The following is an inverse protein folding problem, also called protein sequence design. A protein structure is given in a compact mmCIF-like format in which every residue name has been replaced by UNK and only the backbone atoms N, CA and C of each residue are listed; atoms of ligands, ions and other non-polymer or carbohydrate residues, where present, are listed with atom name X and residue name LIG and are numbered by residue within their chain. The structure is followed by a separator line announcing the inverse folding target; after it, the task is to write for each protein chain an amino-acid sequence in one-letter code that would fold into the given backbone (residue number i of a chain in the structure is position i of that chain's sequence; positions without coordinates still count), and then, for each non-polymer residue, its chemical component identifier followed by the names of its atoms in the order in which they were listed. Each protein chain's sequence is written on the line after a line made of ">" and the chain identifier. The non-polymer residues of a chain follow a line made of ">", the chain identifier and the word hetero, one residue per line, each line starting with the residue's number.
data_IF_066027082511
#
_entry.id   IF_066027082511
#
_cell.length_a   1.000
_cell.length_b   1.000
_cell.length_c   1.000
_cell.angle_alpha   90.00
_cell.angle_beta   90.00
_cell.angle_gamma   90.00
#
_symmetry.space_group_name_H-M   'P 1'
#
loop_
_entity.id
_entity.type
_entity.pdbx_description
1 polymer ?
#
# COMPACT_ATOMS: atom_id res chain seq x y z
N UNK A 1 46.64 -14.91 47.32
CA UNK A 1 45.95 -13.68 46.30
C UNK A 1 45.20 -14.43 45.66
N UNK A 2 43.50 -13.98 45.49
CA UNK A 2 42.71 -14.39 44.53
C UNK A 2 42.32 -13.71 43.73
N UNK A 3 42.69 -13.69 42.39
CA UNK A 3 42.10 -12.51 41.51
C UNK A 3 40.95 -12.65 41.50
N UNK A 4 39.69 -11.41 41.62
CA UNK A 4 38.68 -11.27 41.22
C UNK A 4 38.75 -10.76 39.73
N UNK A 5 37.59 -11.61 39.40
CA UNK A 5 37.47 -11.35 37.41
C UNK A 5 35.87 -10.63 37.33
N UNK A 6 36.05 -9.67 37.36
CA UNK A 6 34.75 -8.41 37.47
C UNK A 6 34.16 -8.67 35.71
N UNK A 7 32.84 -9.23 36.14
CA UNK A 7 31.56 -9.75 34.74
C UNK A 7 31.44 -8.15 34.32
N UNK A 8 32.13 -7.83 32.77
CA UNK A 8 31.56 -7.11 31.76
C UNK A 8 29.79 -6.93 31.52
N UNK A 9 29.22 -6.59 31.55
CA UNK A 9 27.65 -6.45 31.30
C UNK A 9 27.94 -5.83 29.89
N UNK A 10 27.48 -6.66 29.00
CA UNK A 10 27.48 -6.20 27.56
C UNK A 10 25.84 -5.81 27.38
N UNK A 11 25.87 -4.57 27.57
CA UNK A 11 24.21 -4.43 27.51
C UNK A 11 23.78 -4.80 26.08
N UNK A 12 23.30 -5.33 25.65
CA UNK A 12 22.65 -5.60 24.38
C UNK A 12 21.35 -4.64 23.90
N UNK A 13 21.97 -3.68 23.58
CA UNK A 13 21.13 -2.83 22.87
C UNK A 13 20.45 -3.75 22.01
N UNK A 14 18.88 -3.86 22.07
CA UNK A 14 17.71 -3.78 21.40
C UNK A 14 17.52 -2.75 20.41
N UNK A 15 18.40 -2.62 19.46
CA UNK A 15 18.26 -1.40 18.71
C UNK A 15 16.72 -2.34 17.80
N UNK A 16 15.78 -2.04 18.36
CA UNK A 16 14.83 -2.34 17.73
C UNK A 16 14.49 -1.76 16.08
N UNK A 17 14.50 -2.31 14.77
CA UNK A 17 14.86 -1.69 13.91
C UNK A 17 13.06 -0.73 13.96
N UNK A 18 13.41 0.68 14.22
CA UNK A 18 12.32 1.75 13.98
C UNK A 18 12.40 1.52 12.34
N UNK A 19 11.12 1.53 11.96
CA UNK A 19 11.10 1.29 10.62
C UNK A 19 11.06 2.31 10.41
N UNK A 20 12.11 3.21 9.37
CA UNK A 20 12.13 4.45 8.91
C UNK A 20 10.90 5.07 8.04
N UNK A 21 10.21 6.00 8.58
CA UNK A 21 8.95 6.19 7.82
C UNK A 21 9.92 6.82 6.61
N UNK A 22 10.14 6.53 5.32
CA UNK A 22 10.83 6.97 4.51
C UNK A 22 9.96 8.10 4.13
N UNK A 23 10.87 9.09 3.37
CA UNK A 23 11.12 10.43 2.86
C UNK A 23 9.73 10.20 1.30
N UNK A 24 9.14 9.10 1.24
CA UNK A 24 8.41 8.70 0.27
C UNK A 24 7.52 9.98 0.49
N UNK A 25 7.05 10.62 -1.07
CA UNK A 25 5.71 11.63 -0.39
C UNK A 25 4.59 10.78 -0.72
N UNK A 26 4.62 9.57 -0.98
CA UNK A 26 3.11 8.99 -1.12
C UNK A 26 2.95 8.51 0.57
N UNK A 27 4.14 8.41 1.49
CA UNK A 27 3.59 7.87 2.89
C UNK A 27 3.26 9.29 3.51
N UNK A 28 3.61 10.33 3.44
CA UNK A 28 3.05 11.69 3.71
C UNK A 28 1.75 12.09 3.77
N UNK A 29 1.06 11.61 2.38
CA UNK A 29 -0.36 11.95 2.38
C UNK A 29 -0.96 11.04 3.82
N UNK A 30 -1.08 9.98 4.01
CA UNK A 30 -1.97 9.59 5.31
C UNK A 30 -1.18 9.28 6.34
N UNK A 31 -1.82 9.49 7.83
CA UNK A 31 -1.18 8.96 8.83
C UNK A 31 -1.57 7.38 9.09
N UNK A 32 -1.06 6.80 9.50
CA UNK A 32 -0.76 5.27 10.08
C UNK A 32 -2.53 5.16 10.66
N UNK A 33 -2.93 5.91 11.32
CA UNK A 33 -4.25 5.96 11.83
C UNK A 33 -5.17 6.17 10.52
N UNK A 34 -5.23 7.28 9.59
CA UNK A 34 -6.11 7.03 8.72
C UNK A 34 -5.97 5.84 8.05
N UNK A 35 -4.98 5.53 7.25
CA UNK A 35 -4.76 4.26 6.92
C UNK A 35 -5.93 2.84 7.71
N UNK A 36 -5.20 3.09 8.58
CA UNK A 36 -5.93 2.06 9.83
C UNK A 36 -7.66 2.46 9.84
N UNK A 37 -8.17 3.25 9.38
CA UNK A 37 -9.64 3.39 9.24
C UNK A 37 -9.78 3.43 7.82
N UNK A 38 -9.55 3.61 7.10
CA UNK A 38 -10.11 2.72 5.45
C UNK A 38 -9.72 1.31 5.52
N UNK A 39 -8.79 0.67 6.37
CA UNK A 39 -8.33 -0.53 6.06
C UNK A 39 -9.56 -1.41 7.20
N UNK A 40 -10.05 -0.65 8.36
CA UNK A 40 -10.99 -1.20 9.11
C UNK A 40 -10.41 -2.26 10.07
N UNK A 41 -9.09 -2.12 10.23
CA UNK A 41 -8.13 -2.70 10.95
C UNK A 41 -6.51 -2.28 11.31
N UNK A 42 -6.17 -1.91 12.30
CA UNK A 42 -4.77 -1.77 13.16
C UNK A 42 -3.76 -2.27 11.76
N UNK A 43 -2.81 -1.18 10.97
CA UNK A 43 -1.53 -1.46 10.54
C UNK A 43 -0.45 -1.01 10.99
N UNK A 44 0.75 -1.67 10.63
CA UNK A 44 2.10 -0.94 10.99
C UNK A 44 2.31 0.55 10.52
N UNK A 45 3.50 0.74 10.60
CA UNK A 45 3.91 1.87 10.02
C UNK A 45 3.86 2.30 8.59
N UNK A 46 3.92 3.45 8.05
CA UNK A 46 4.08 3.45 6.93
C UNK A 46 5.31 3.36 5.74
N UNK A 47 5.59 2.18 5.47
CA UNK A 47 6.97 2.19 4.44
C UNK A 47 7.06 2.41 2.82
N UNK A 48 7.69 2.91 2.69
CA UNK A 48 7.44 3.56 1.12
C UNK A 48 8.44 2.64 0.33
N UNK A 49 8.00 2.58 -0.77
CA UNK A 49 8.70 1.78 -2.00
C UNK A 49 9.15 2.85 -2.70
N UNK A 50 10.40 2.82 -3.04
CA UNK A 50 11.51 3.26 -4.11
C UNK A 50 11.69 2.48 -5.28
N UNK A 51 10.54 2.93 -5.97
CA UNK A 51 11.42 1.99 -7.21
C UNK A 51 12.09 3.89 -8.55
N UNK A 52 12.99 3.70 -9.38
CA UNK A 52 13.34 5.01 -9.76
C UNK A 52 12.30 5.16 -10.79
N UNK A 53 11.40 6.29 -10.56
CA UNK A 53 10.85 6.92 -11.75
C UNK A 53 9.42 6.36 -10.94
N UNK A 54 9.19 5.98 -10.21
CA UNK A 54 8.11 5.65 -8.73
C UNK A 54 8.11 6.21 -7.27
N UNK A 55 6.80 6.48 -6.94
CA UNK A 55 6.74 6.93 -5.44
C UNK A 55 5.57 5.73 -5.00
N UNK A 56 5.74 5.77 -4.20
CA UNK A 56 4.69 4.46 -3.38
C UNK A 56 4.89 4.06 -2.04
N UNK A 57 3.63 4.25 -1.07
CA UNK A 57 3.77 3.87 0.43
C UNK A 57 3.03 2.62 0.55
N UNK A 58 3.37 2.01 1.25
CA UNK A 58 2.38 0.57 1.85
C UNK A 58 2.56 0.52 3.61
N UNK A 59 1.10 0.46 4.06
CA UNK A 59 1.00 -0.03 5.76
C UNK A 59 0.31 -1.48 5.25
N UNK A 60 1.04 -2.20 6.38
CA UNK A 60 0.51 -4.18 6.36
C UNK A 60 0.56 -4.52 8.04
N UNK A 61 -0.76 -5.30 8.53
CA UNK A 61 -0.62 -6.18 9.20
C UNK A 61 -0.36 -7.81 8.59
N UNK A 62 1.19 -7.91 8.73
CA UNK A 62 1.36 -9.08 7.40
C UNK A 62 1.08 -10.50 8.49
N UNK A 63 1.31 -10.25 9.58
CA UNK A 63 0.72 -11.65 10.21
C UNK A 63 -1.59 -12.01 10.15
N UNK A 64 -1.98 -10.67 9.92
CA UNK A 64 -3.40 -10.58 9.97
C UNK A 64 -3.69 -10.54 8.15
N UNK A 65 -2.62 -10.39 7.72
CA UNK A 65 -2.52 -10.33 5.66
C UNK A 65 -3.86 -9.01 5.68
N UNK A 66 -3.20 -8.12 6.22
CA UNK A 66 -3.93 -6.63 6.46
C UNK A 66 -2.81 -6.04 5.53
N UNK A 67 -3.40 -4.97 4.47
CA UNK A 67 -2.75 -4.09 3.54
C UNK A 67 -3.62 -3.14 2.95
N UNK A 68 -2.72 -1.48 3.05
CA UNK A 68 -2.81 -0.22 2.49
C UNK A 68 -1.76 -0.22 1.48
N UNK A 69 -2.18 0.08 -0.02
CA UNK A 69 -1.03 0.52 -0.68
C UNK A 69 -1.55 2.23 -1.18
N UNK A 70 -0.28 2.87 -1.57
CA UNK A 70 -0.48 3.55 -2.99
C UNK A 70 0.82 3.65 -3.70
N UNK A 71 1.01 3.73 -5.01
CA UNK A 71 1.56 4.04 -6.03
C UNK A 71 1.47 4.58 -7.01
N UNK A 72 2.49 5.43 -7.67
CA UNK A 72 2.05 6.22 -8.62
C UNK A 72 3.69 6.32 -9.24
N UNK A 73 2.93 6.07 -10.44
CA UNK A 73 3.43 5.57 -12.15
C UNK A 73 3.20 6.63 -12.61
N UNK A 74 4.08 6.62 -14.13
CA UNK A 74 3.88 7.76 -15.36
C UNK A 74 2.95 6.80 -15.39
N UNK A 75 2.20 7.78 -16.61
CA UNK A 75 0.85 7.34 -17.06
C UNK A 75 0.83 6.36 -18.32
N UNK A 76 2.34 5.90 -19.04
CA UNK A 76 2.41 5.19 -19.70
C UNK A 76 2.22 3.59 -19.20
N UNK A 77 2.51 3.34 -17.54
CA UNK A 77 2.50 2.34 -16.90
C UNK A 77 0.63 1.74 -16.92
N UNK A 78 -0.22 2.64 -16.93
CA UNK A 78 -1.36 2.35 -17.32
C UNK A 78 -2.01 1.18 -18.36
N UNK A 79 -1.30 1.17 -19.57
CA UNK A 79 -1.20 0.38 -20.50
C UNK A 79 -0.98 -1.40 -20.25
N UNK A 80 -0.21 -1.64 -18.79
CA UNK A 80 -0.29 -2.57 -18.27
C UNK A 80 -1.47 -3.31 -17.53
N UNK A 81 -2.12 -1.97 -17.63
CA UNK A 81 -3.84 -2.97 -17.28
C UNK A 81 -4.62 -3.44 -18.14
N UNK A 82 -4.33 -2.90 -19.35
CA UNK A 82 -4.85 -4.03 -20.01
C UNK A 82 -4.16 -5.26 -20.69
N UNK A 83 -2.63 -5.34 -20.48
CA UNK A 83 -1.84 -6.47 -20.81
C UNK A 83 -1.87 -7.63 -19.59
N UNK A 84 -2.23 -6.73 -17.88
CA UNK A 84 -2.97 -7.95 -17.07
C UNK A 84 -4.07 -8.39 -16.89
N UNK A 85 -5.00 -7.91 -17.88
CA UNK A 85 -6.24 -8.52 -17.60
C UNK A 85 -6.98 -8.33 -16.90
N UNK A 86 -6.67 -6.83 -15.99
CA UNK A 86 -7.46 -6.64 -14.99
C UNK A 86 -9.42 -6.57 -15.42
N UNK A 87 -9.87 -6.56 -16.23
CA UNK A 87 -11.31 -6.79 -16.77
C UNK A 87 -11.69 -7.75 -16.54
N UNK A 88 -11.27 -9.13 -16.26
CA UNK A 88 -11.31 -10.35 -15.96
C UNK A 88 -11.52 -10.16 -14.61
N UNK A 89 -10.98 -9.79 -13.88
CA UNK A 89 -11.35 -9.33 -12.50
C UNK A 89 -12.53 -8.99 -11.73
N UNK A 90 -12.51 -10.25 -10.77
CA UNK A 90 -14.14 -9.94 -9.83
C UNK A 90 -14.40 -8.59 -9.73
N UNK A 91 -15.46 -7.89 -9.74
CA UNK A 91 -15.93 -6.86 -9.24
C UNK A 91 -15.64 -5.69 -10.10
N UNK A 92 -14.62 -5.61 -11.25
CA UNK A 92 -14.37 -5.16 -12.06
C UNK A 92 -15.35 -3.96 -12.51
N UNK A 93 -15.18 -2.66 -12.77
CA UNK A 93 -16.00 -1.84 -13.66
C UNK A 93 -15.25 -0.20 -13.73
N UNK A 94 -15.54 0.34 -14.80
CA UNK A 94 -14.69 1.54 -14.85
C UNK A 94 -15.36 2.43 -13.83
N UNK A 95 -14.53 3.32 -13.34
CA UNK A 95 -15.40 4.63 -12.69
C UNK A 95 -15.23 6.23 -13.35
N UNK A 96 -15.92 6.63 -13.37
CA UNK A 96 -16.57 7.79 -14.32
C UNK A 96 -16.04 8.68 -12.98
N UNK A 97 -15.95 9.85 -14.05
CA UNK A 97 -15.36 11.27 -12.75
C UNK A 97 -13.90 11.08 -12.43
N UNK A 98 -13.13 10.65 -12.59
CA UNK A 98 -11.79 10.13 -12.27
C UNK A 98 -10.70 10.47 -12.97
N UNK A 99 -9.91 11.45 -13.38
CA UNK A 99 -9.29 11.67 -14.44
C UNK A 99 -9.30 11.41 -15.88
N UNK A 100 -8.67 11.06 -16.98
CA UNK A 100 -8.95 10.42 -18.08
C UNK A 100 -9.23 9.21 -18.26
N UNK A 101 -9.53 8.27 -17.22
CA UNK A 101 -9.88 7.26 -16.91
C UNK A 101 -9.55 6.37 -15.54
N UNK A 102 -10.57 5.53 -15.34
CA UNK A 102 -10.28 5.05 -14.21
C UNK A 102 -10.76 3.90 -13.68
N UNK A 103 -10.59 2.72 -12.91
CA UNK A 103 -11.02 1.73 -12.63
C UNK A 103 -11.04 1.19 -10.99
N UNK A 104 -12.31 0.34 -10.85
CA UNK A 104 -11.69 -0.60 -9.63
C UNK A 104 -12.23 -1.82 -9.57
N UNK A 105 -11.40 -2.78 -9.16
CA UNK A 105 -11.17 -4.48 -9.28
C UNK A 105 -10.90 -4.96 -7.83
N UNK A 106 -11.10 -6.49 -7.69
CA UNK A 106 -10.70 -7.08 -6.73
C UNK A 106 -9.77 -8.04 -7.53
N UNK A 107 -8.56 -8.13 -6.95
CA UNK A 107 -7.47 -9.18 -7.26
C UNK A 107 -7.95 -10.36 -6.98
N UNK A 108 -7.20 -11.15 -7.71
CA UNK A 108 -7.92 -12.74 -7.92
C UNK A 108 -6.88 -13.19 -6.58
N UNK A 109 -7.63 -14.14 -6.32
CA UNK A 109 -6.69 -15.45 -5.04
C UNK A 109 -5.89 -15.87 -5.52
N UNK A 110 -4.87 -16.22 -5.20
CA UNK A 110 -3.50 -17.20 -5.61
C UNK A 110 -3.28 -17.91 -4.26
N UNK A 111 -2.56 -19.29 -4.72
CA UNK A 111 -2.06 -19.68 -3.36
C UNK A 111 -1.18 -20.13 -3.60
N UNK A 112 -0.13 -20.22 -2.89
CA UNK A 112 1.71 -20.27 -3.35
C UNK A 112 2.24 -21.14 -2.45
N UNK A 113 2.72 -22.46 -2.48
CA UNK A 113 3.20 -22.61 -1.20
C UNK A 113 2.65 -22.90 0.04
N UNK A 114 1.14 -23.07 -0.15
CA UNK A 114 0.16 -22.77 0.92
C UNK A 114 -0.18 -21.38 1.75
N UNK A 115 0.44 -20.40 0.70
CA UNK A 115 0.31 -19.07 0.79
C UNK A 115 -0.84 -18.38 -0.06
N UNK A 116 -2.28 -17.50 0.41
CA UNK A 116 -2.88 -16.72 -0.04
C UNK A 116 -2.58 -15.33 -0.62
N UNK A 117 -2.48 -15.34 -1.76
CA UNK A 117 -1.67 -13.70 -2.56
C UNK A 117 -2.89 -13.26 -2.65
N UNK A 118 -3.26 -12.24 -3.20
CA UNK A 118 -4.65 -11.18 -3.58
C UNK A 118 -5.60 -11.42 -2.86
N UNK A 119 -6.32 -11.28 -3.32
CA UNK A 119 -8.12 -11.25 -3.06
C UNK A 119 -8.23 -9.83 -2.27
N UNK A 120 -7.83 -8.62 -1.89
CA UNK A 120 -7.84 -6.94 -2.50
C UNK A 120 -8.42 -6.19 -2.82
N UNK A 121 -8.89 -5.29 -2.45
CA UNK A 121 -9.45 -4.47 -3.61
C UNK A 121 -8.24 -3.49 -4.01
N UNK A 122 -8.64 -3.32 -5.33
CA UNK A 122 -7.85 -2.20 -6.38
C UNK A 122 -8.45 -1.21 -6.87
N UNK A 123 -8.00 0.38 -7.02
CA UNK A 123 -8.83 1.26 -7.56
C UNK A 123 -7.88 2.07 -8.34
N UNK A 124 -7.50 2.46 -9.45
CA UNK A 124 -6.40 2.97 -10.17
C UNK A 124 -7.02 4.11 -11.69
N UNK A 125 -6.32 5.37 -11.44
CA UNK A 125 -6.80 6.22 -12.58
C UNK A 125 -5.39 6.86 -13.17
N UNK A 126 -5.64 7.35 -14.45
CA UNK A 126 -4.95 8.27 -14.92
C UNK A 126 -5.12 9.92 -14.64
N UNK A 127 -4.22 10.62 -14.20
CA UNK A 127 -4.68 11.77 -13.75
C UNK A 127 -3.15 12.70 -14.53
N UNK A 128 -3.36 13.44 -15.42
CA UNK A 128 -2.47 13.90 -16.23
C UNK A 128 -1.13 13.22 -16.56
N UNK A 129 -0.34 13.04 -16.52
CA UNK A 129 0.83 12.46 -17.04
C UNK A 129 1.12 11.05 -15.99
N UNK A 130 0.09 11.20 -14.95
CA UNK A 130 0.57 9.78 -14.18
C UNK A 130 -1.01 8.97 -14.16
N UNK A 131 -0.03 8.07 -13.62
CA UNK A 131 -0.92 6.55 -13.32
C UNK A 131 -1.00 6.22 -11.80
N UNK A 132 -2.12 7.19 -10.72
CA UNK A 132 -2.16 6.67 -9.70
C UNK A 132 -2.55 5.26 -9.07
N UNK A 133 -2.23 4.53 -7.93
CA UNK A 133 -2.94 3.19 -7.90
C UNK A 133 -3.00 2.93 -6.39
N UNK A 134 -3.77 2.56 -5.96
CA UNK A 134 -4.05 2.57 -4.91
C UNK A 134 -4.62 0.86 -4.58
N UNK A 135 -4.62 -0.10 -3.51
CA UNK A 135 -5.32 -1.60 -3.20
C UNK A 135 -5.28 -1.78 -1.50
N UNK A 136 -5.88 -1.97 -1.10
CA UNK A 136 -7.09 -2.56 0.24
C UNK A 136 -7.08 -3.37 0.75
N UNK A 137 -6.61 -4.41 1.27
CA UNK A 137 -7.03 -5.62 2.10
C UNK A 137 -7.35 -5.51 3.61
N UNK A 138 -8.82 -5.78 4.02
CA UNK A 138 -9.14 -6.03 5.22
C UNK A 138 -10.38 -5.56 5.74
N UNK A 139 -11.30 -5.69 7.18
CA UNK A 139 -12.51 -6.05 6.87
C UNK A 139 -13.46 -4.76 6.63
N UNK A 140 -13.07 -3.91 5.89
CA UNK A 140 -13.63 -2.43 5.36
C UNK A 140 -12.77 -2.50 3.70
N UNK A 141 -12.30 -3.54 3.31
CA UNK A 141 -11.77 -3.52 2.12
C UNK A 141 -12.97 -3.80 1.00
N UNK A 142 -13.64 -3.23 0.38
CA UNK A 142 -14.35 -3.38 -0.47
C UNK A 142 -14.35 -2.16 -1.94
N UNK A 143 -15.16 -1.94 -2.72
CA UNK A 143 -15.23 -1.35 -3.95
C UNK A 143 -15.35 0.30 -4.07
N UNK A 144 -16.22 0.73 -3.03
CA UNK A 144 -16.67 2.03 -2.79
C UNK A 144 -15.42 2.63 -2.19
N UNK A 145 -14.76 2.45 -1.25
CA UNK A 145 -14.11 2.43 -0.09
C UNK A 145 -12.81 2.18 -0.87
N UNK A 146 -12.08 1.31 -2.38
CA UNK A 146 -10.91 1.65 -2.59
C UNK A 146 -10.98 2.91 -3.70
N UNK A 147 -12.56 3.23 -3.72
CA UNK A 147 -12.45 4.31 -4.73
C UNK A 147 -12.67 5.72 -4.18
N UNK A 148 -12.70 5.67 -3.08
CA UNK A 148 -13.01 6.22 -1.88
C UNK A 148 -11.28 6.66 -1.48
N UNK A 149 -10.87 6.00 -1.27
CA UNK A 149 -9.51 6.33 -1.08
C UNK A 149 -8.42 6.68 -2.49
N UNK A 150 -8.91 6.29 -3.16
CA UNK A 150 -8.46 6.61 -4.62
C UNK A 150 -8.29 8.37 -5.10
N UNK A 151 -9.88 8.70 -4.84
CA UNK A 151 -10.19 10.29 -4.60
C UNK A 151 -9.44 11.17 -3.75
N UNK A 152 -9.33 10.37 -2.59
CA UNK A 152 -8.66 11.66 -1.31
C UNK A 152 -6.71 11.05 -1.76
N UNK A 153 -6.21 10.20 -2.13
CA UNK A 153 -4.94 10.18 -2.79
C UNK A 153 -4.48 11.18 -3.80
N UNK A 154 -5.98 11.44 -4.69
CA UNK A 154 -5.63 12.07 -5.76
C UNK A 154 -5.85 13.47 -5.56
N UNK A 155 -7.09 13.69 -4.44
CA UNK A 155 -7.01 15.70 -3.99
C UNK A 155 -5.56 15.61 -3.11
N UNK A 156 -4.89 14.94 -2.07
CA UNK A 156 -4.09 15.02 -1.67
C UNK A 156 -3.40 15.43 -2.18
N UNK A 157 -2.47 14.38 -3.91
CA UNK A 157 -1.78 15.14 -3.97
C UNK A 157 -1.37 16.40 -4.93
N UNK A 158 -2.49 17.18 -5.02
CA UNK A 158 -2.86 18.21 -6.16
C UNK A 158 -2.83 19.54 -4.73
N UNK A 159 -2.59 19.35 -3.58
CA UNK A 159 -2.21 20.33 -3.10
C UNK A 159 -0.44 20.73 -2.66
#
# INVERSE_FOLDING_TARGET
>A
MRLWLVPVMLAVGNSLCAAQVTDSPACKLFTQKEASAYVGASLGAGEGSFIPGNSGCAWSDDAAGFKLTISVFPAGNALQLKSWGFESFEGFRAVLDIGARAYVARSPVMEVAGQKYGGGWQAGAIVGSEYVAVGLKGPKADADTAVAFLRDVIKRRQR
#
